data_IF_908521956300
#
_entry.id   IF_908521956300
#
_cell.length_a   1.000
_cell.length_b   1.000
_cell.length_c   1.000
_cell.angle_alpha   90.00
_cell.angle_beta   90.00
_cell.angle_gamma   90.00
#
_symmetry.space_group_name_H-M   'P 1'
#
loop_
_entity.id
_entity.type
_entity.pdbx_description
1 polymer ?
#
# COMPACT_ATOMS: atom_id res chain seq x y z
N UNK A 1 -23.35 -5.86 -24.40
CA UNK A 1 -21.64 -6.07 -23.79
C UNK A 1 -20.86 -5.38 -24.72
N UNK A 2 -20.30 -4.39 -24.35
CA UNK A 2 -19.07 -3.80 -25.35
C UNK A 2 -18.04 -3.83 -24.66
N UNK A 3 -17.12 -4.71 -24.93
CA UNK A 3 -15.72 -4.99 -24.74
C UNK A 3 -14.76 -3.77 -23.72
N UNK A 4 -14.67 -2.89 -23.10
CA UNK A 4 -14.44 -2.19 -22.57
C UNK A 4 -12.43 -2.28 -22.84
N UNK A 5 -12.23 -1.87 -24.09
CA UNK A 5 -10.67 -1.97 -24.42
C UNK A 5 -9.92 -1.07 -23.41
N UNK A 6 -9.12 -1.51 -22.29
CA UNK A 6 -8.37 -0.85 -21.57
C UNK A 6 -7.12 -0.59 -22.95
N UNK A 7 -7.14 0.56 -23.26
CA UNK A 7 -5.97 0.86 -24.12
C UNK A 7 -4.96 1.55 -22.33
N UNK A 8 -4.11 0.58 -22.35
CA UNK A 8 -2.87 -0.06 -21.62
C UNK A 8 -2.06 1.86 -21.93
N UNK A 9 -2.19 3.02 -22.23
CA UNK A 9 -1.09 3.75 -22.55
C UNK A 9 0.44 3.63 -21.72
N UNK A 10 0.93 2.82 -22.62
CA UNK A 10 2.41 2.45 -22.14
C UNK A 10 2.69 4.13 -21.83
N UNK A 11 3.18 3.93 -20.01
CA UNK A 11 3.88 4.74 -19.38
C UNK A 11 5.39 4.75 -19.92
N UNK A 12 5.43 5.70 -20.85
CA UNK A 12 7.22 6.04 -21.17
C UNK A 12 8.05 6.50 -20.07
N UNK A 13 8.69 5.73 -18.80
CA UNK A 13 9.18 6.35 -18.00
C UNK A 13 10.70 7.01 -18.39
N UNK A 14 10.43 8.20 -18.81
CA UNK A 14 11.65 8.68 -18.67
C UNK A 14 12.72 8.79 -17.55
N UNK A 15 13.26 7.74 -16.95
CA UNK A 15 14.06 7.65 -16.11
C UNK A 15 15.50 8.36 -16.34
N UNK A 16 15.36 9.06 -15.66
CA UNK A 16 17.16 10.44 -15.92
C UNK A 16 17.72 9.77 -14.07
N UNK A 17 18.52 8.41 -14.31
CA UNK A 17 18.96 7.67 -13.04
C UNK A 17 20.40 8.15 -12.85
N UNK A 18 20.14 9.23 -11.89
CA UNK A 18 21.42 8.94 -11.04
C UNK A 18 21.82 7.74 -9.98
N UNK A 19 22.91 7.06 -10.68
CA UNK A 19 22.86 5.35 -10.33
C UNK A 19 24.25 5.72 -8.89
N UNK A 20 23.50 5.32 -7.88
CA UNK A 20 24.21 5.35 -6.31
C UNK A 20 25.23 3.82 -6.85
N UNK A 21 26.54 3.88 -6.83
CA UNK A 21 27.51 2.90 -6.71
C UNK A 21 26.87 1.96 -5.15
N UNK A 22 26.33 0.96 -5.55
CA UNK A 22 26.84 0.00 -4.27
C UNK A 22 27.90 -0.59 -4.36
N UNK A 23 28.84 -0.82 -3.85
CA UNK A 23 30.34 -1.75 -3.25
C UNK A 23 29.81 -2.93 -2.30
N UNK A 24 29.62 -4.18 -2.98
CA UNK A 24 29.79 -5.51 -2.39
C UNK A 24 30.32 -6.07 -3.88
N UNK A 25 30.91 -7.28 -2.48
CA UNK A 25 30.98 -8.94 -3.23
C UNK A 25 30.28 -9.04 -4.17
N UNK A 26 30.89 -9.41 -5.02
CA UNK A 26 29.82 -9.81 -6.54
C UNK A 26 29.60 -10.97 -6.70
N UNK A 27 28.45 -11.15 -6.35
CA UNK A 27 27.52 -12.82 -6.80
C UNK A 27 26.69 -12.58 -7.88
N UNK A 28 27.11 -13.82 -9.10
CA UNK A 28 26.46 -13.49 -10.25
C UNK A 28 25.37 -14.79 -9.86
N UNK A 29 24.03 -13.94 -10.41
CA UNK A 29 22.80 -14.86 -10.52
C UNK A 29 22.58 -15.21 -11.90
N UNK A 30 22.57 -16.32 -12.65
CA UNK A 30 22.78 -16.70 -13.85
C UNK A 30 21.72 -16.50 -14.37
N UNK A 31 21.44 -15.65 -15.90
CA UNK A 31 20.56 -15.97 -17.04
C UNK A 31 21.47 -17.21 -17.71
N UNK A 32 20.86 -17.65 -19.03
CA UNK A 32 20.94 -18.33 -19.88
C UNK A 32 22.69 -17.78 -20.36
N UNK A 33 22.40 -16.35 -20.82
CA UNK A 33 23.37 -15.65 -20.77
C UNK A 33 24.61 -14.68 -20.59
N UNK A 34 24.69 -15.05 -19.16
CA UNK A 34 26.05 -14.68 -18.53
C UNK A 34 25.73 -14.24 -17.27
N UNK A 35 24.19 -13.99 -16.94
CA UNK A 35 23.74 -13.39 -15.39
C UNK A 35 23.89 -12.13 -15.11
N UNK A 36 23.79 -11.63 -14.28
CA UNK A 36 23.84 -10.34 -13.94
C UNK A 36 25.22 -9.68 -12.55
N UNK A 37 25.39 -8.54 -12.81
CA UNK A 37 26.16 -8.20 -11.86
C UNK A 37 26.22 -6.74 -11.33
N UNK A 38 27.03 -6.49 -10.37
CA UNK A 38 26.78 -4.79 -10.73
C UNK A 38 27.47 -3.98 -11.51
N UNK A 39 28.41 -5.02 -12.31
CA UNK A 39 28.69 -3.91 -13.48
C UNK A 39 28.11 -3.74 -14.30
N UNK A 40 27.21 -5.12 -14.93
CA UNK A 40 26.13 -5.10 -16.15
C UNK A 40 25.12 -4.60 -15.72
N UNK A 41 24.69 -3.90 -14.49
CA UNK A 41 23.47 -3.91 -13.75
C UNK A 41 23.23 -2.73 -13.60
N UNK A 42 21.63 -1.93 -14.13
CA UNK A 42 21.35 -0.56 -13.69
C UNK A 42 20.37 -0.69 -12.20
N UNK A 43 20.49 -0.12 -11.23
CA UNK A 43 19.79 -0.25 -10.50
C UNK A 43 18.53 0.86 -10.44
N UNK A 44 17.33 0.62 -10.26
CA UNK A 44 16.75 1.63 -9.81
C UNK A 44 15.87 1.35 -8.78
N UNK A 45 15.65 2.59 -7.61
CA UNK A 45 15.28 2.05 -6.07
C UNK A 45 14.08 2.97 -6.12
N UNK A 46 13.19 2.24 -5.49
CA UNK A 46 11.85 2.29 -5.91
C UNK A 46 11.04 3.25 -4.28
N UNK A 47 10.51 3.85 -4.00
CA UNK A 47 10.17 4.24 -2.30
C UNK A 47 8.41 3.49 -2.79
N UNK A 48 7.69 4.44 -1.71
CA UNK A 48 6.25 4.27 -1.55
C UNK A 48 5.45 3.10 -1.75
N UNK A 49 3.79 3.78 -1.92
CA UNK A 49 2.44 3.33 -1.38
C UNK A 49 2.60 1.00 -1.57
N UNK A 50 2.32 0.64 0.05
CA UNK A 50 2.53 -0.73 -0.68
C UNK A 50 1.02 -1.70 -1.24
N UNK A 51 0.19 -0.46 -1.24
CA UNK A 51 -0.83 -0.65 -2.08
C UNK A 51 -0.54 -1.44 -3.98
N UNK A 52 0.74 -0.99 -4.04
CA UNK A 52 1.03 -0.38 -5.34
C UNK A 52 1.62 -1.66 -6.15
N UNK A 53 2.22 -2.00 -4.81
CA UNK A 53 3.30 -3.56 -5.10
C UNK A 53 3.15 -4.72 -6.29
N UNK A 54 2.00 -5.05 -5.95
CA UNK A 54 1.40 -5.65 -6.71
C UNK A 54 1.56 -5.41 -8.47
N UNK A 55 0.90 -4.37 -8.84
CA UNK A 55 0.99 -3.35 -10.32
C UNK A 55 1.91 -3.22 -10.49
N UNK A 56 3.39 -2.58 -9.66
CA UNK A 56 4.36 -2.48 -9.67
C UNK A 56 5.58 -4.00 -10.35
N UNK A 57 5.07 -4.74 -9.38
CA UNK A 57 5.93 -5.91 -9.51
C UNK A 57 5.06 -6.69 -11.16
N UNK A 58 4.39 -6.55 -11.04
CA UNK A 58 3.49 -7.27 -12.33
C UNK A 58 4.04 -6.07 -13.67
N UNK A 59 3.88 -4.47 -13.58
CA UNK A 59 4.41 -3.88 -14.48
C UNK A 59 6.00 -4.18 -14.90
N UNK A 60 6.98 -4.91 -13.92
CA UNK A 60 8.57 -4.81 -13.59
C UNK A 60 8.43 -6.00 -14.53
N UNK A 61 7.48 -6.70 -14.31
CA UNK A 61 7.62 -8.31 -15.28
C UNK A 61 7.19 -8.74 -16.26
N UNK A 62 6.12 -7.61 -16.94
CA UNK A 62 5.06 -8.10 -17.82
C UNK A 62 5.79 -6.62 -19.02
N UNK A 63 5.70 -6.10 -18.50
CA UNK A 63 5.94 -4.57 -19.42
C UNK A 63 7.64 -4.02 -19.51
N UNK A 64 8.43 -4.04 -18.74
CA UNK A 64 9.56 -3.90 -18.70
C UNK A 64 10.74 -4.95 -19.06
N UNK A 65 10.08 -6.15 -18.46
CA UNK A 65 11.24 -7.66 -18.56
C UNK A 65 11.17 -8.58 -19.81
N UNK A 66 12.07 -8.92 -20.33
CA UNK A 66 12.11 -10.29 -20.79
C UNK A 66 11.21 -10.79 -20.10
N UNK A 67 10.59 -11.97 -20.31
CA UNK A 67 9.87 -13.10 -19.82
C UNK A 67 11.02 -14.28 -19.03
N UNK A 68 11.62 -14.25 -20.34
CA UNK A 68 12.75 -15.57 -20.03
C UNK A 68 13.97 -15.23 -19.61
N UNK A 69 14.29 -13.54 -19.40
CA UNK A 69 15.34 -13.50 -18.58
C UNK A 69 15.21 -12.34 -17.47
N UNK A 70 14.43 -12.85 -16.63
CA UNK A 70 14.20 -12.39 -15.53
C UNK A 70 14.54 -13.14 -14.27
N UNK A 71 14.78 -12.54 -12.93
CA UNK A 71 13.98 -13.39 -11.65
C UNK A 71 14.04 -12.10 -10.59
N UNK A 72 13.06 -12.52 -9.74
CA UNK A 72 12.39 -12.23 -8.51
C UNK A 72 12.55 -12.54 -7.60
N UNK A 73 12.93 -11.28 -6.33
CA UNK A 73 13.18 -11.44 -5.07
C UNK A 73 12.04 -10.95 -4.35
N UNK A 74 11.35 -11.64 -3.22
CA UNK A 74 10.05 -10.68 -2.52
C UNK A 74 11.26 -11.52 -0.99
N UNK A 75 11.61 -10.25 -0.47
CA UNK A 75 12.14 -10.93 0.81
C UNK A 75 11.22 -10.72 2.42
N UNK A 76 9.90 -9.86 2.21
CA UNK A 76 8.86 -9.91 2.73
C UNK A 76 8.03 -8.64 2.27
N UNK A 77 6.79 -8.23 3.07
CA UNK A 77 5.62 -7.64 2.48
C UNK A 77 6.02 -6.05 1.91
N UNK A 78 7.02 -5.87 2.71
CA UNK A 78 7.63 -4.78 2.12
C UNK A 78 8.77 -4.02 0.85
N UNK A 79 9.29 -5.48 0.51
CA UNK A 79 10.94 -5.62 0.04
C UNK A 79 10.37 -6.68 -1.33
N UNK A 80 10.65 -5.95 -2.52
CA UNK A 80 11.10 -7.22 -3.61
C UNK A 80 11.91 -6.40 -4.52
N UNK A 81 12.64 -7.15 -5.47
CA UNK A 81 13.23 -6.96 -6.44
C UNK A 81 13.03 -7.64 -7.38
N UNK A 82 13.24 -7.26 -8.79
CA UNK A 82 12.68 -7.65 -10.36
C UNK A 82 14.25 -7.06 -10.67
N UNK A 83 14.89 -8.30 -11.41
CA UNK A 83 16.40 -8.30 -11.72
C UNK A 83 15.75 -8.79 -12.98
N UNK A 84 16.21 -8.46 -14.48
CA UNK A 84 15.71 -8.84 -15.58
C UNK A 84 17.27 -7.73 -17.09
N UNK A 85 16.82 -8.23 -17.79
CA UNK A 85 16.70 -8.16 -19.32
C UNK A 85 15.93 -6.83 -19.73
N UNK A 86 16.01 -5.55 -19.85
CA UNK A 86 14.79 -5.03 -20.23
C UNK A 86 14.40 -5.61 -22.12
N UNK A 87 12.91 -5.55 -22.12
CA UNK A 87 12.58 -5.85 -23.54
C UNK A 87 13.04 -4.74 -24.42
N UNK A 88 13.36 -5.01 -25.89
CA UNK A 88 13.62 -3.45 -26.31
C UNK A 88 12.82 -2.37 -26.93
N UNK A 89 13.58 -1.57 -26.67
CA UNK A 89 12.73 -0.33 -26.52
C UNK A 89 12.42 -0.01 -25.82
N UNK A 90 11.76 -0.76 -24.64
CA UNK A 90 11.53 -0.16 -23.39
C UNK A 90 11.56 0.32 -22.67
N UNK A 91 13.33 0.81 -21.89
CA UNK A 91 14.32 1.63 -21.24
C UNK A 91 15.30 1.62 -22.27
N UNK A 92 15.86 2.57 -22.46
CA UNK A 92 17.44 2.64 -22.83
C UNK A 92 18.40 3.06 -21.69
N UNK A 93 19.28 1.94 -21.32
CA UNK A 93 20.40 1.89 -20.26
C UNK A 93 21.58 2.33 -20.61
N UNK A 94 22.40 3.50 -19.66
CA UNK A 94 23.71 3.99 -19.71
C UNK A 94 24.62 2.46 -20.35
N UNK A 95 25.91 3.37 -20.82
CA UNK A 95 26.94 2.29 -21.64
C UNK A 95 27.21 1.59 -20.48
N UNK A 96 27.46 0.19 -21.12
CA UNK A 96 27.99 -1.10 -20.41
C UNK A 96 26.96 -1.84 -19.19
N UNK A 97 25.81 -0.93 -19.52
CA UNK A 97 24.82 -1.97 -18.50
C UNK A 97 23.99 -2.84 -19.57
N UNK A 98 23.39 -3.78 -19.29
CA UNK A 98 22.46 -4.50 -20.25
C UNK A 98 21.46 -5.20 -19.23
N UNK A 99 21.37 -5.59 -17.66
CA UNK A 99 20.25 -5.70 -16.83
C UNK A 99 20.20 -4.44 -16.09
N UNK A 100 18.93 -4.30 -15.73
CA UNK A 100 18.18 -3.39 -15.02
C UNK A 100 17.73 -4.44 -13.48
N UNK A 101 17.49 -3.70 -12.40
CA UNK A 101 17.45 -4.15 -11.07
C UNK A 101 16.32 -2.83 -10.57
N UNK A 102 14.80 -3.22 -10.54
CA UNK A 102 13.95 -3.06 -9.98
C UNK A 102 13.56 -3.37 -8.44
N UNK A 103 13.61 -2.20 -7.71
CA UNK A 103 14.12 -2.50 -6.39
C UNK A 103 13.36 -1.88 -5.48
N UNK A 104 12.33 -2.36 -4.63
CA UNK A 104 10.81 -1.83 -4.31
C UNK A 104 11.53 -1.86 -2.77
N UNK A 105 11.31 -0.46 -1.83
CA UNK A 105 10.84 -0.67 -0.53
C UNK A 105 9.52 0.24 -0.45
N UNK A 106 8.63 -0.47 0.66
CA UNK A 106 7.30 -0.28 0.61
C UNK A 106 7.00 0.44 2.12
N UNK A 107 7.90 0.50 2.80
CA UNK A 107 8.05 0.79 4.27
C UNK A 107 7.45 2.49 4.41
N UNK A 108 6.38 2.39 5.29
CA UNK A 108 6.49 4.00 5.40
C UNK A 108 5.62 4.49 4.09
N UNK A 109 4.77 3.93 3.27
CA UNK A 109 4.06 3.72 2.20
C UNK A 109 4.16 5.32 1.46
N UNK A 110 3.10 5.76 1.34
CA UNK A 110 2.96 6.92 0.05
C UNK A 110 3.61 8.07 0.42
N UNK A 111 3.69 8.23 2.05
CA UNK A 111 4.65 9.08 2.01
C UNK A 111 6.06 9.16 2.08
N UNK A 112 6.74 8.35 2.18
CA UNK A 112 8.11 7.84 1.80
C UNK A 112 7.91 7.86 0.33
N UNK A 113 6.83 7.70 -0.55
CA UNK A 113 7.26 7.59 -1.91
C UNK A 113 7.05 9.06 -2.36
N UNK A 114 6.62 10.01 -1.55
CA UNK A 114 7.52 11.31 -1.88
C UNK A 114 8.54 12.19 -1.11
N UNK A 115 8.66 11.50 0.36
CA UNK A 115 9.72 12.11 1.18
C UNK A 115 10.77 11.66 0.91
N UNK A 116 11.43 10.62 0.03
CA UNK A 116 12.48 9.60 -0.10
C UNK A 116 13.28 10.08 -1.46
N UNK A 117 12.63 10.75 -2.50
CA UNK A 117 13.02 10.72 -3.72
C UNK A 117 14.29 11.50 -3.80
N UNK A 118 15.06 11.19 -4.73
CA UNK A 118 16.34 11.89 -4.84
C UNK A 118 16.22 13.59 -5.01
N UNK A 119 16.54 14.06 -4.03
CA UNK A 119 16.28 16.00 -4.25
C UNK A 119 15.39 15.93 -2.67
N UNK A 120 14.52 14.98 -1.93
CA UNK A 120 13.66 15.05 -0.72
C UNK A 120 14.37 14.89 0.31
N UNK A 121 14.06 14.73 1.34
CA UNK A 121 14.55 14.26 2.61
C UNK A 121 14.03 12.92 3.00
N UNK A 122 15.83 12.40 2.75
CA UNK A 122 16.48 11.11 3.86
C UNK A 122 16.73 9.97 2.75
N UNK A 123 17.00 8.93 3.03
CA UNK A 123 17.00 7.43 2.36
C UNK A 123 16.38 5.96 2.73
N UNK A 124 16.40 5.16 2.28
CA UNK A 124 15.64 3.79 2.74
C UNK A 124 16.48 2.82 2.40
N UNK A 125 16.71 1.60 2.92
CA UNK A 125 17.77 0.26 3.05
C UNK A 125 16.25 -0.77 1.73
N UNK A 126 17.10 -1.05 1.17
CA UNK A 126 16.71 -1.66 -0.08
C UNK A 126 17.28 -3.15 -0.30
N UNK A 127 16.52 -4.43 -0.93
CA UNK A 127 16.83 -5.28 -0.98
C UNK A 127 18.18 -5.26 -1.66
N UNK A 128 19.57 -5.76 -1.51
CA UNK A 128 20.38 -6.22 -2.18
C UNK A 128 20.48 -7.19 -2.81
N UNK A 129 20.42 -7.05 -4.30
CA UNK A 129 20.07 -7.81 -5.19
C UNK A 129 21.82 -8.59 -5.99
N UNK A 130 22.38 -8.06 -5.24
CA UNK A 130 23.60 -8.68 -5.67
C UNK A 130 24.36 -9.78 -4.34
N UNK A 131 24.27 -9.60 -3.38
CA UNK A 131 24.05 -10.81 -2.53
C UNK A 131 23.76 -12.07 -2.70
N UNK A 132 24.40 -13.32 -2.38
CA UNK A 132 24.22 -14.48 -2.45
C UNK A 132 22.95 -15.39 -2.06
N UNK A 133 22.19 -14.10 -0.88
CA UNK A 133 20.70 -14.64 -0.82
C UNK A 133 19.63 -13.30 -0.58
N UNK A 134 19.40 -12.40 -1.59
CA UNK A 134 18.46 -11.56 -1.54
C UNK A 134 17.22 -11.99 -0.95
N UNK A 135 16.70 -12.50 -0.73
CA UNK A 135 15.44 -12.76 -0.19
C UNK A 135 15.57 -13.12 1.37
N UNK A 136 16.58 -13.54 2.47
CA UNK A 136 16.94 -13.46 3.42
C UNK A 136 17.85 -12.97 3.97
N UNK A 137 19.03 -12.64 3.06
CA UNK A 137 19.78 -11.58 3.64
C UNK A 137 19.16 -10.26 3.94
N UNK A 138 20.36 -9.27 4.83
CA UNK A 138 20.49 -7.97 4.66
C UNK A 138 19.56 -7.29 3.85
N UNK A 139 18.73 -6.03 4.75
CA UNK A 139 19.53 -4.97 3.56
C UNK A 139 20.55 -4.24 3.06
N UNK A 140 20.37 -3.79 1.98
CA UNK A 140 21.32 -2.89 1.54
C UNK A 140 21.83 -1.78 2.62
N UNK A 141 22.75 -1.37 2.16
CA UNK A 141 22.94 0.44 2.71
C UNK A 141 21.94 1.34 2.00
N UNK A 142 21.46 2.63 3.37
CA UNK A 142 20.24 3.17 3.09
C UNK A 142 20.74 4.13 1.48
N UNK A 143 20.09 4.32 0.99
CA UNK A 143 20.18 5.11 -0.53
C UNK A 143 18.74 6.01 -0.64
N UNK A 144 18.92 7.13 -1.69
CA UNK A 144 17.75 8.08 -2.05
C UNK A 144 17.00 6.83 -3.07
N UNK A 145 16.01 7.10 -3.14
CA UNK A 145 15.01 6.61 -4.36
C UNK A 145 14.85 7.39 -5.52
N UNK A 146 15.30 6.57 -6.20
CA UNK A 146 15.09 6.97 -8.22
C UNK A 146 14.09 7.15 -8.62
N UNK A 147 12.59 6.73 -7.62
CA UNK A 147 11.38 6.91 -7.97
C UNK A 147 10.15 6.69 -6.72
N UNK A 148 9.40 7.48 -6.69
CA UNK A 148 8.51 7.54 -5.49
C UNK A 148 7.13 7.10 -6.29
N UNK A 149 6.15 6.32 -5.40
CA UNK A 149 5.21 6.07 -6.15
C UNK A 149 4.01 5.95 -4.75
N UNK A 150 3.34 6.72 -5.16
CA UNK A 150 1.62 7.37 -4.40
C UNK A 150 0.86 6.56 -5.04
N UNK A 151 -0.18 6.26 -3.89
CA UNK A 151 -1.77 5.66 -4.19
C UNK A 151 -2.77 7.42 -3.62
N UNK A 152 -2.12 8.14 -3.86
CA UNK A 152 -3.31 9.13 -3.02
C UNK A 152 -2.19 10.43 -3.27
N UNK A 153 -2.90 11.62 -3.70
CA UNK A 153 -2.41 12.88 -4.22
C UNK A 153 -1.58 13.35 -2.80
N UNK A 154 -0.33 13.91 -4.09
CA UNK A 154 1.25 14.85 -2.80
C UNK A 154 0.39 15.39 -2.07
N UNK A 155 -0.47 16.69 -2.36
CA UNK A 155 -0.76 17.68 -1.57
C UNK A 155 -1.52 17.25 -0.83
N UNK A 156 -2.47 16.14 -0.46
CA UNK A 156 -3.35 15.40 0.45
C UNK A 156 -2.56 15.26 1.30
N UNK A 157 -1.47 14.04 1.00
CA UNK A 157 -0.62 13.69 2.07
C UNK A 157 0.12 14.55 2.67
N UNK A 158 0.33 15.86 2.26
CA UNK A 158 0.71 17.23 2.76
C UNK A 158 0.07 17.49 3.93
N UNK A 159 -1.09 17.71 3.19
CA UNK A 159 -1.92 18.08 4.26
C UNK A 159 -2.52 17.55 5.40
N UNK A 160 -2.50 15.87 4.81
CA UNK A 160 -2.37 15.33 6.42
C UNK A 160 -1.38 14.67 7.43
N UNK A 161 -0.11 15.33 7.29
CA UNK A 161 0.88 15.09 7.74
C UNK A 161 1.93 14.17 7.23
N UNK A 162 1.15 13.45 6.17
CA UNK A 162 2.26 12.08 6.03
C UNK A 162 3.43 12.10 5.22
N UNK A 163 3.94 13.67 5.23
CA UNK A 163 5.25 13.86 4.18
C UNK A 163 6.33 14.90 5.40
N UNK A 164 7.68 14.33 5.09
CA UNK A 164 8.40 14.78 5.87
C UNK A 164 9.40 15.96 4.64
N UNK A 165 9.63 17.41 5.29
CA UNK A 165 10.77 18.22 4.27
C UNK A 165 9.89 18.69 3.03
N UNK A 166 8.90 18.71 3.23
CA UNK A 166 7.55 18.96 1.75
C UNK A 166 7.91 18.37 0.31
N UNK A 167 7.22 18.64 -0.20
CA UNK A 167 6.82 18.21 -1.81
C UNK A 167 8.23 18.59 -2.18
N UNK A 168 8.76 18.05 -3.19
CA UNK A 168 9.46 17.96 -4.06
C UNK A 168 9.26 18.31 -5.78
N UNK A 169 9.44 19.37 -6.21
CA UNK A 169 9.51 20.07 -6.96
C UNK A 169 9.30 19.18 -8.56
N UNK A 170 8.39 19.18 -9.37
CA UNK A 170 8.28 18.64 -10.17
C UNK A 170 7.48 17.07 -10.43
N UNK A 171 6.68 16.99 -9.01
CA UNK A 171 5.85 15.92 -9.11
C UNK A 171 4.87 15.45 -10.13
N UNK A 172 4.54 14.59 -10.80
CA UNK A 172 3.68 14.41 -12.00
C UNK A 172 2.75 13.84 -11.12
N UNK A 173 1.37 14.14 -10.76
CA UNK A 173 0.42 13.02 -10.36
C UNK A 173 -0.79 12.63 -11.87
N UNK A 174 -1.01 11.40 -11.64
CA UNK A 174 -1.70 10.77 -12.56
C UNK A 174 -2.56 10.02 -12.14
N UNK A 175 -4.01 9.74 -12.03
CA UNK A 175 -4.93 8.92 -11.20
C UNK A 175 -4.27 7.64 -12.04
N UNK A 176 -4.10 6.81 -10.98
CA UNK A 176 -3.63 5.20 -11.93
C UNK A 176 -5.42 4.48 -11.22
N UNK A 177 -5.91 4.83 -10.28
CA UNK A 177 -6.96 3.92 -10.20
C UNK A 177 -8.15 5.18 -9.17
N UNK A 178 -9.27 4.77 -8.90
CA UNK A 178 -10.27 5.45 -8.02
C UNK A 178 -10.16 3.98 -7.26
N UNK A 179 -9.66 3.69 -6.41
CA UNK A 179 -10.68 3.12 -5.06
C UNK A 179 -11.88 2.98 -4.51
N UNK A 180 -12.62 2.28 -4.59
CA UNK A 180 -14.08 2.25 -3.44
C UNK A 180 -13.73 1.63 -2.21
N UNK A 181 -14.11 2.59 -1.21
CA UNK A 181 -13.68 2.12 -0.04
C UNK A 181 -14.64 1.18 0.55
N UNK A 182 -14.20 -0.09 1.09
CA UNK A 182 -14.97 -1.12 2.19
C UNK A 182 -14.45 -0.52 3.35
N UNK A 183 -15.01 -1.05 4.19
CA UNK A 183 -14.27 -0.69 5.81
C UNK A 183 -14.03 -2.14 6.30
N UNK A 184 -13.25 -2.52 6.14
CA UNK A 184 -12.75 -4.26 6.30
C UNK A 184 -13.32 -4.31 8.19
N UNK A 185 -14.14 -5.46 8.43
CA UNK A 185 -14.73 -5.84 9.71
C UNK A 185 -14.31 -7.29 10.21
N UNK A 186 -14.75 -7.59 11.18
CA UNK A 186 -14.31 -9.42 11.92
C UNK A 186 -15.23 -10.13 11.42
N UNK A 187 -15.47 -11.50 11.47
CA UNK A 187 -16.33 -12.52 10.67
C UNK A 187 -17.41 -11.76 11.95
N UNK A 188 -17.25 -12.13 13.25
CA UNK A 188 -18.18 -12.07 14.25
C UNK A 188 -18.70 -10.51 13.78
N UNK A 189 -18.32 -9.58 13.84
CA UNK A 189 -18.68 -8.17 13.55
C UNK A 189 -19.88 -8.25 12.46
N UNK A 190 -19.20 -9.12 11.40
CA UNK A 190 -19.86 -8.74 10.31
C UNK A 190 -21.43 -9.94 10.08
N UNK A 191 -20.90 -10.89 10.66
CA UNK A 191 -22.39 -11.77 10.82
C UNK A 191 -23.36 -11.19 11.54
N UNK A 192 -23.05 -10.58 12.67
CA UNK A 192 -24.20 -9.70 13.29
C UNK A 192 -24.72 -8.38 12.64
N UNK A 193 -23.82 -7.74 12.04
CA UNK A 193 -24.25 -6.40 11.12
C UNK A 193 -25.58 -7.15 10.32
N UNK A 194 -25.21 -8.19 9.46
CA UNK A 194 -25.86 -9.01 8.65
C UNK A 194 -27.41 -9.45 9.28
N UNK A 195 -27.37 -10.01 10.86
CA UNK A 195 -28.40 -10.58 11.21
C UNK A 195 -29.36 -9.49 11.63
N UNK A 196 -28.64 -8.19 12.66
CA UNK A 196 -29.53 -6.86 12.77
C UNK A 196 -29.88 -6.67 11.14
N UNK A 197 -29.69 -6.38 10.39
CA UNK A 197 -30.01 -5.50 8.79
C UNK A 197 -30.58 -6.60 8.30
N UNK A 198 -31.05 -7.52 8.49
CA UNK A 198 -32.05 -8.65 8.08
C UNK A 198 -33.25 -8.21 8.43
N UNK A 199 -32.83 -8.16 10.31
CA UNK A 199 -34.20 -8.02 11.18
C UNK A 199 -34.69 -7.48 10.96
N UNK A 200 -34.07 -6.01 10.41
CA UNK A 200 -34.24 -4.38 10.59
C UNK A 200 -34.57 -4.36 8.82
N UNK A 201 -34.73 -5.06 8.10
CA UNK A 201 -35.22 -4.77 6.60
C UNK A 201 -34.55 -4.21 5.83
N UNK A 202 -33.24 -4.06 6.21
CA UNK A 202 -32.38 -2.92 5.64
C UNK A 202 -31.41 -4.27 4.31
N UNK A 203 -31.35 -5.27 5.03
CA UNK A 203 -30.98 -6.55 3.92
C UNK A 203 -31.81 -7.13 3.47
N UNK A 204 -31.86 -8.16 2.66
CA UNK A 204 -32.98 -8.87 1.71
C UNK A 204 -33.14 -10.09 2.98
N UNK A 205 -34.72 -9.97 2.92
CA UNK A 205 -34.75 -11.36 3.86
C UNK A 205 -34.31 -13.00 3.20
N UNK A 206 -33.47 -13.16 2.56
CA UNK A 206 -33.17 -14.27 1.54
C UNK A 206 -31.57 -14.19 1.79
N UNK A 207 -30.95 -13.31 2.45
CA UNK A 207 -30.14 -13.23 2.73
C UNK A 207 -30.01 -13.91 4.50
N UNK A 208 -28.44 -14.98 5.01
CA UNK A 208 -28.75 -15.58 5.88
C UNK A 208 -27.21 -15.12 6.24
N UNK A 209 -26.86 -14.54 7.64
CA UNK A 209 -25.70 -14.44 8.75
C UNK A 209 -24.35 -15.40 7.85
N UNK A 210 -23.16 -14.98 7.33
CA UNK A 210 -22.55 -15.94 6.95
C UNK A 210 -22.34 -15.76 5.41
N UNK A 211 -23.33 -15.37 4.94
CA UNK A 211 -23.45 -15.09 3.39
C UNK A 211 -22.59 -13.96 2.47
N UNK A 212 -21.78 -14.33 1.88
CA UNK A 212 -20.85 -13.33 1.59
C UNK A 212 -20.87 -12.81 -0.03
N UNK A 213 -21.95 -13.59 -0.50
CA UNK A 213 -22.54 -13.30 -1.25
C UNK A 213 -22.50 -11.26 -1.47
N UNK A 214 -22.65 -10.25 -2.97
CA UNK A 214 -22.71 -8.86 -2.75
C UNK A 214 -23.57 -8.44 -2.68
N UNK A 215 -25.48 -9.66 -2.46
CA UNK A 215 -26.63 -8.65 -2.00
C UNK A 215 -26.82 -8.81 -0.88
N UNK A 216 -25.66 -9.43 0.24
CA UNK A 216 -25.87 -9.65 1.51
C UNK A 216 -24.93 -9.21 2.51
N UNK A 217 -24.07 -8.61 2.26
CA UNK A 217 -22.93 -7.37 2.41
C UNK A 217 -24.05 -6.18 3.18
N UNK A 218 -23.93 -6.51 4.62
CA UNK A 218 -24.18 -5.20 5.17
C UNK A 218 -23.50 -4.11 5.30
N UNK A 219 -24.26 -2.93 5.63
CA UNK A 219 -23.79 -1.67 5.09
C UNK A 219 -24.04 -1.01 6.88
N UNK A 220 -23.21 0.69 6.71
CA UNK A 220 -22.94 1.44 7.81
C UNK A 220 -23.06 2.61 7.08
N UNK A 221 -23.74 3.35 7.39
CA UNK A 221 -23.91 4.97 6.63
C UNK A 221 -22.78 5.46 6.90
N UNK A 222 -22.32 6.52 6.26
CA UNK A 222 -21.23 7.35 5.85
C UNK A 222 -20.96 8.09 7.65
N UNK A 223 -22.31 8.39 8.32
CA UNK A 223 -22.32 9.16 9.55
C UNK A 223 -21.59 8.07 10.53
N UNK A 224 -22.43 6.69 10.51
CA UNK A 224 -21.76 5.90 11.83
C UNK A 224 -20.55 5.51 11.79
N UNK A 225 -19.78 5.67 10.09
CA UNK A 225 -18.44 5.08 10.21
C UNK A 225 -17.80 6.32 10.49
N UNK A 226 -17.86 7.92 10.35
CA UNK A 226 -17.73 9.02 10.65
C UNK A 226 -17.67 8.85 12.33
N UNK A 227 -18.34 8.61 13.19
CA UNK A 227 -18.30 8.36 14.32
C UNK A 227 -17.61 7.61 14.74
N UNK A 228 -17.26 6.07 14.31
CA UNK A 228 -16.59 5.66 14.98
C UNK A 228 -15.23 6.13 14.78
N UNK A 229 -14.59 6.67 13.56
CA UNK A 229 -13.08 6.85 13.39
C UNK A 229 -13.16 7.97 14.05
N UNK A 230 -14.24 9.03 13.87
CA UNK A 230 -14.47 10.17 15.29
C UNK A 230 -14.01 9.83 16.58
N UNK A 231 -14.35 8.92 16.97
CA UNK A 231 -14.00 8.38 18.39
C UNK A 231 -15.99 8.86 19.42
N UNK A 232 -16.15 8.99 18.64
CA UNK A 232 -17.87 9.20 18.97
C UNK A 232 -18.76 7.90 19.21
N UNK A 233 -18.82 6.91 18.58
CA UNK A 233 -19.51 5.62 18.64
C UNK A 233 -18.31 4.70 19.34
N UNK A 234 -18.54 4.36 20.15
CA UNK A 234 -17.69 3.43 21.29
C UNK A 234 -18.32 1.99 21.54
N UNK A 235 -19.75 1.96 21.33
CA UNK A 235 -20.49 0.78 21.74
C UNK A 235 -20.94 -0.05 20.31
N UNK A 236 -20.51 -1.22 20.15
CA UNK A 236 -21.86 -1.66 18.84
C UNK A 236 -23.65 -1.84 19.15
N UNK A 237 -23.93 -1.94 20.31
CA UNK A 237 -24.71 -1.24 21.46
C UNK A 237 -25.54 0.09 20.67
N UNK A 238 -24.77 1.29 20.45
CA UNK A 238 -25.32 2.25 19.71
C UNK A 238 -25.33 2.27 18.52
N UNK A 239 -25.19 0.93 17.60
CA UNK A 239 -26.02 0.50 15.79
C UNK A 239 -26.45 -0.15 16.52
N UNK A 240 -27.36 -0.71 17.66
CA UNK A 240 -28.63 -1.75 17.94
C UNK A 240 -28.08 -2.89 17.84
N UNK A 241 -26.89 -3.70 17.57
CA UNK A 241 -26.00 -5.13 18.16
C UNK A 241 -25.76 -4.89 19.31
N UNK A 242 -25.70 -6.19 19.27
CA UNK A 242 -25.90 -7.31 20.98
C UNK A 242 -24.22 -8.65 20.43
N UNK A 243 -23.23 -8.13 20.19
CA UNK A 243 -22.10 -8.88 20.47
C UNK A 243 -21.77 -9.13 21.57
N UNK A 244 -21.24 -10.19 22.22
CA UNK A 244 -20.39 -10.52 23.16
C UNK A 244 -19.30 -9.68 23.55
N UNK A 245 -18.50 -8.61 23.55
CA UNK A 245 -18.28 -7.81 23.39
C UNK A 245 -18.30 -6.64 22.83
N UNK A 246 -18.97 -5.97 23.49
CA UNK A 246 -19.84 -4.14 22.88
C UNK A 246 -18.73 -3.73 22.54
N UNK A 247 -17.35 -3.03 22.87
CA UNK A 247 -16.15 -2.30 23.07
C UNK A 247 -16.38 -2.64 21.11
N UNK A 248 -16.36 -0.78 20.49
CA UNK A 248 -15.48 -0.55 18.81
C UNK A 248 -14.13 -0.28 19.25
N UNK A 249 -13.23 -1.43 18.53
CA UNK A 249 -11.53 -1.15 18.23
C UNK A 249 -11.24 -1.00 17.02
N UNK A 250 -10.68 0.25 16.61
CA UNK A 250 -10.22 0.83 15.56
C UNK A 250 -9.07 0.61 15.16
N UNK A 251 -8.75 -0.27 13.73
CA UNK A 251 -7.09 -0.44 12.97
C UNK A 251 -7.51 0.66 12.33
N UNK A 252 -6.26 0.92 12.33
CA UNK A 252 -5.85 2.26 11.43
C UNK A 252 -4.53 1.78 10.85
N UNK A 253 -4.13 2.55 9.32
CA UNK A 253 -2.98 2.71 8.61
C UNK A 253 -1.82 4.07 9.50
N UNK A 254 -0.71 3.76 9.42
CA UNK A 254 0.24 4.70 9.91
C UNK A 254 -0.37 6.04 9.13
N UNK A 255 0.23 7.63 9.65
CA UNK A 255 -0.08 8.61 8.47
C UNK A 255 0.28 8.54 7.26
N UNK A 256 1.24 7.78 7.00
CA UNK A 256 2.20 8.32 5.84
C UNK A 256 1.54 6.76 4.93
N UNK A 257 0.22 6.51 5.34
CA UNK A 257 -0.40 5.78 4.29
C UNK A 257 -1.61 6.59 3.21
N UNK A 258 -1.19 6.59 1.86
CA UNK A 258 -2.21 7.36 1.22
C UNK A 258 -3.68 6.38 1.32
N UNK A 259 -3.87 5.23 1.77
CA UNK A 259 -4.78 4.95 2.08
C UNK A 259 -5.72 5.34 3.24
N UNK A 260 -4.89 5.65 4.34
CA UNK A 260 -5.33 5.88 5.04
C UNK A 260 -5.46 7.89 5.23
N UNK A 261 -5.42 8.82 4.46
CA UNK A 261 -5.54 9.91 3.69
C UNK A 261 -6.59 9.77 2.88
N UNK A 262 -6.95 8.75 2.20
CA UNK A 262 -8.08 9.04 1.51
C UNK A 262 -9.27 8.59 2.63
N UNK A 263 -9.14 7.71 3.34
CA UNK A 263 -9.91 7.05 3.89
C UNK A 263 -10.73 8.33 5.07
N UNK A 264 -9.72 9.35 5.18
CA UNK A 264 -9.63 10.57 6.44
C UNK A 264 -10.42 11.59 5.35
N UNK A 265 -10.15 12.06 4.79
CA UNK A 265 -10.96 12.19 3.34
C UNK A 265 -12.25 12.04 3.22
N UNK A 266 -12.42 10.70 2.85
CA UNK A 266 -13.74 10.34 2.67
C UNK A 266 -15.29 10.41 3.63
N UNK A 267 -14.44 9.17 4.38
CA UNK A 267 -15.37 10.24 5.55
C UNK A 267 -15.22 10.89 6.64
N UNK A 268 -14.52 11.80 6.72
CA UNK A 268 -14.65 12.85 7.90
C UNK A 268 -14.53 14.20 7.22
N UNK A 269 -13.93 13.95 5.58
CA UNK A 269 -13.53 15.42 5.04
C UNK A 269 -12.33 15.97 5.31
N UNK A 270 -11.92 14.93 6.32
CA UNK A 270 -10.40 15.41 6.78
C UNK A 270 -9.08 15.08 6.00
N UNK A 271 -7.93 16.36 5.99
CA UNK A 271 -7.60 17.19 6.37
C UNK A 271 -8.21 18.47 5.43
N UNK A 272 -9.48 18.66 4.60
CA UNK A 272 -10.04 19.12 3.30
C UNK A 272 -10.28 20.73 4.05
N UNK A 273 -10.73 20.44 5.46
CA UNK A 273 -11.61 22.03 5.81
C UNK A 273 -10.62 21.75 7.33
N UNK A 274 -10.80 22.94 8.32
CA UNK A 274 -10.75 23.11 9.43
C UNK A 274 -11.64 22.77 10.22
N UNK A 275 -11.44 21.97 11.82
CA UNK A 275 -12.16 21.93 12.53
C UNK A 275 -13.16 20.84 12.21
N UNK A 276 -12.73 19.79 10.94
CA UNK A 276 -13.25 18.69 10.65
C UNK A 276 -13.01 17.24 12.04
N UNK A 277 -14.31 16.66 12.34
CA UNK A 277 -14.06 15.61 13.57
C UNK A 277 -12.60 14.87 12.96
N UNK A 278 -11.45 14.59 13.82
CA UNK A 278 -10.03 14.07 13.38
C UNK A 278 -10.32 12.62 13.50
N UNK A 279 -9.57 11.71 12.61
CA UNK A 279 -9.40 10.29 12.86
C UNK A 279 -8.94 9.99 14.13
N UNK A 280 -9.41 8.94 15.11
CA UNK A 280 -8.84 8.81 16.16
C UNK A 280 -7.03 8.32 16.19
N UNK A 281 -6.88 9.03 17.01
CA UNK A 281 -5.10 8.66 17.55
C UNK A 281 -4.70 7.50 17.81
N UNK A 282 -3.70 6.83 17.82
CA UNK A 282 -3.65 5.43 17.75
C UNK A 282 -2.70 5.40 19.04
N UNK A 283 -3.94 4.65 19.59
CA UNK A 283 -3.23 4.43 21.15
C UNK A 283 -1.81 3.95 21.35
N UNK A 284 -0.83 3.13 20.68
CA UNK A 284 0.04 2.55 20.74
C UNK A 284 1.45 3.35 19.94
N UNK A 285 1.19 4.50 19.66
CA UNK A 285 2.09 5.25 18.65
C UNK A 285 2.62 4.88 17.50
N UNK A 286 3.48 5.37 16.45
CA UNK A 286 3.75 4.88 14.94
C UNK A 286 4.21 3.46 15.12
N UNK A 287 3.87 2.20 14.55
CA UNK A 287 4.65 1.05 14.72
C UNK A 287 4.72 0.78 13.29
N UNK A 288 5.63 1.16 12.35
CA UNK A 288 5.37 0.63 10.75
C UNK A 288 6.46 -0.67 11.12
N UNK A 289 6.27 -1.77 12.21
CA UNK A 289 6.77 -3.01 12.47
C UNK A 289 6.11 -3.80 13.11
N UNK A 290 5.27 -3.77 13.81
CA UNK A 290 4.17 -4.46 14.57
C UNK A 290 3.47 -5.00 13.66
N UNK A 291 3.35 -6.41 13.72
CA UNK A 291 2.50 -7.57 12.80
C UNK A 291 1.18 -7.16 13.64
N UNK A 292 0.52 -7.40 13.09
CA UNK A 292 -1.43 -7.13 12.52
C UNK A 292 -1.86 -6.66 14.02
N UNK A 293 -1.90 -5.78 14.64
CA UNK A 293 -2.16 -5.42 15.37
C UNK A 293 -3.71 -5.99 15.84
N UNK A 294 -4.42 -6.29 14.44
CA UNK A 294 -5.32 -7.01 14.51
C UNK A 294 -5.48 -8.25 15.22
N UNK A 295 -4.90 -8.98 15.10
CA UNK A 295 -4.73 -10.77 15.18
C UNK A 295 -4.02 -10.54 16.51
N UNK A 296 -2.65 -9.75 16.87
CA UNK A 296 -2.13 -9.94 18.21
C UNK A 296 -3.21 -10.19 19.64
N UNK A 297 -3.13 -10.94 20.21
CA UNK A 297 -4.13 -10.85 21.56
C UNK A 297 -3.52 -9.45 22.35
N UNK A 298 -4.78 -8.60 22.19
CA UNK A 298 -5.13 -7.16 23.01
C UNK A 298 -4.01 -6.32 23.73
N UNK A 299 -3.10 -5.79 22.62
CA UNK A 299 -2.57 -4.57 23.28
C UNK A 299 -3.64 -3.76 24.18
N UNK A 300 -3.27 -3.25 24.95
CA UNK A 300 -3.85 -2.47 25.87
C UNK A 300 -4.14 -1.13 25.10
N UNK A 301 -5.72 -0.72 25.29
CA UNK A 301 -6.41 0.66 24.43
C UNK A 301 -7.38 -0.42 23.56
N UNK A 302 -8.10 0.63 22.56
CA UNK A 302 -8.86 0.46 21.72
C UNK A 302 -8.86 0.93 20.30
N UNK A 303 -7.86 1.74 19.72
CA UNK A 303 -6.99 2.29 18.56
C UNK A 303 -5.97 1.59 18.44
N UNK A 304 -5.58 1.05 17.18
CA UNK A 304 -4.49 0.36 16.73
C UNK A 304 -3.93 0.56 15.32
N UNK A 305 -2.34 0.59 15.43
CA UNK A 305 -1.96 0.91 14.16
C UNK A 305 -1.54 -0.14 13.95
N UNK A 306 -1.32 -0.18 12.00
CA UNK A 306 -0.92 -2.01 11.54
C UNK A 306 -0.54 -1.59 10.08
N UNK A 307 0.41 -2.24 9.57
CA UNK A 307 1.38 -2.35 8.52
C UNK A 307 0.86 -3.53 7.36
N UNK A 308 -0.65 -4.21 7.66
CA UNK A 308 -0.99 -5.26 7.13
C UNK A 308 -1.58 -4.80 5.73
N UNK A 309 -1.24 -5.61 4.43
CA UNK A 309 -2.08 -5.51 2.85
C UNK A 309 -2.84 -5.95 3.08
N UNK A 310 -3.91 -6.55 1.92
CA UNK A 310 -5.53 -6.72 2.30
C UNK A 310 -5.65 -8.16 2.70
N UNK A 311 -5.73 -8.17 4.11
CA UNK A 311 -6.25 -9.36 5.20
C UNK A 311 -6.83 -9.03 5.90
N UNK A 312 -7.69 -7.88 6.05
CA UNK A 312 -8.72 -8.16 6.86
C UNK A 312 -10.13 -8.59 5.81
N UNK A 313 -10.49 -10.06 6.51
CA UNK A 313 -11.49 -10.14 5.20
C UNK A 313 -12.14 -9.10 4.80
N UNK A 314 -12.56 -8.83 3.17
CA UNK A 314 -12.91 -7.58 2.73
C UNK A 314 -14.31 -7.86 2.65
N UNK A 315 -15.31 -7.85 4.06
CA UNK A 315 -16.83 -7.96 3.02
C UNK A 315 -17.08 -6.22 3.28
N UNK A 316 -17.08 -5.50 2.33
CA UNK A 316 -17.08 -4.64 2.28
C UNK A 316 -18.69 -3.67 2.49
N UNK A 317 -18.28 -2.64 3.31
CA UNK A 317 -20.04 -2.24 3.75
C UNK A 317 -20.79 -1.36 2.34
N UNK A 318 -21.38 -2.06 1.50
CA UNK A 318 -22.06 -1.55 0.76
C UNK A 318 -22.53 -0.22 0.78
N UNK A 319 -22.66 1.11 -0.18
CA UNK A 319 -23.72 1.81 0.19
C UNK A 319 -24.82 1.73 -0.04
N UNK A 320 -26.07 2.14 0.44
CA UNK A 320 -27.31 2.42 -0.20
C UNK A 320 -27.23 2.84 -1.23
#
# INVERSE_FOLDING_TARGET
MNHLNLNHKALAVAVALAFSAASGSAFAYSFSDGGYTVANTAVVNISGSSATNGQTKAWAQSVLCDSTKQVTWSKDSNHFAVVCTPKPGVVALSAGKTQIAVVKNSNGGSGNGISKLAGGSGTLQYVNVFQANPATGALGTAVGSNIGVSDEEPDLLLAAGAVTGGKPAGLVSTALNVVTFGTPVTLGLRNALQTAQIASGKLDPSCTAGNETEACMPSLSQSQIASIFGGNLVGWSELGLSPADDTVYVARRPVTSGTQAAARVFFLNEPCAANMVQFVNGDSGESGTKADACNSAAPAGRVFEGSGGPVVIASGLRRP
#
